data_IF_443070212406
#
_entry.id   IF_443070212406
#
_cell.length_a   1.000
_cell.length_b   1.000
_cell.length_c   1.000
_cell.angle_alpha   90.00
_cell.angle_beta   90.00
_cell.angle_gamma   90.00
#
_symmetry.space_group_name_H-M   'P 1'
#
loop_
_entity.id
_entity.type
_entity.pdbx_description
1 polymer ?
#
# COMPACT_ATOMS: atom_id res chain seq x y z
N UNK A 1 -24.07 0.01 -1.36
CA UNK A 1 -22.66 -0.75 -2.63
C UNK A 1 -22.12 0.35 -2.22
N UNK A 2 -21.16 -0.61 -1.23
CA UNK A 2 -19.79 0.34 -1.32
C UNK A 2 -19.39 1.05 -2.12
N UNK A 3 -18.27 1.88 -2.59
CA UNK A 3 -18.03 2.42 -3.72
C UNK A 3 -16.37 2.55 -3.14
N UNK A 4 -15.36 2.82 -4.30
CA UNK A 4 -13.91 3.36 -3.80
C UNK A 4 -13.71 4.78 -4.09
N UNK A 5 -13.97 5.82 -3.35
CA UNK A 5 -13.84 7.26 -3.28
C UNK A 5 -12.45 7.90 -3.52
N UNK A 6 -11.37 6.98 -2.91
CA UNK A 6 -9.84 7.44 -3.05
C UNK A 6 -9.45 6.31 -3.32
N UNK A 7 -7.99 6.74 -4.54
CA UNK A 7 -7.31 5.55 -4.09
C UNK A 7 -5.81 5.70 -4.43
N UNK A 8 -4.87 5.60 -3.80
CA UNK A 8 -3.07 6.28 -3.38
C UNK A 8 -2.22 5.04 -3.43
N UNK A 9 -1.34 5.45 -4.19
CA UNK A 9 0.22 4.77 -3.69
C UNK A 9 0.81 5.30 -3.26
N UNK A 10 2.23 4.70 -2.17
CA UNK A 10 3.26 4.83 -1.56
C UNK A 10 4.22 3.93 -0.90
N UNK A 11 5.78 4.67 -1.18
CA UNK A 11 6.86 4.33 -0.44
C UNK A 11 6.49 4.22 0.95
N UNK A 12 6.95 3.03 1.73
CA UNK A 12 6.49 2.46 3.44
C UNK A 12 8.03 2.94 3.90
N UNK A 13 8.84 3.12 3.48
CA UNK A 13 10.75 2.76 3.69
C UNK A 13 10.43 3.12 5.58
N UNK A 14 11.33 2.75 6.31
CA UNK A 14 11.78 2.88 7.70
C UNK A 14 11.90 4.65 8.24
N UNK A 15 12.56 5.42 6.83
CA UNK A 15 13.21 6.60 7.23
C UNK A 15 11.90 7.77 7.30
N UNK A 16 10.86 7.32 6.97
CA UNK A 16 9.75 8.24 6.99
C UNK A 16 9.41 8.14 8.58
N UNK A 17 9.50 7.83 9.29
CA UNK A 17 9.51 8.07 10.57
C UNK A 17 10.78 8.05 11.35
N UNK A 18 11.76 7.41 11.09
CA UNK A 18 13.18 7.32 11.92
C UNK A 18 13.86 8.21 11.46
N UNK A 19 14.05 9.25 10.21
CA UNK A 19 14.17 10.92 9.63
C UNK A 19 15.94 10.81 9.99
N UNK A 20 16.72 9.62 9.60
CA UNK A 20 17.94 9.48 9.83
C UNK A 20 18.88 11.17 9.48
N UNK A 21 19.74 11.58 9.61
CA UNK A 21 20.46 12.79 9.48
C UNK A 21 21.50 12.27 8.63
N UNK A 22 21.48 11.85 7.33
CA UNK A 22 22.57 10.89 6.37
C UNK A 22 23.32 12.57 6.09
N UNK A 23 22.03 13.41 5.10
CA UNK A 23 22.55 14.43 4.50
C UNK A 23 21.41 15.74 4.49
N UNK A 24 21.45 17.04 4.32
CA UNK A 24 20.36 18.20 3.86
C UNK A 24 19.86 17.77 2.96
N UNK A 25 20.22 17.49 1.65
CA UNK A 25 19.31 16.87 0.54
C UNK A 25 18.51 15.80 1.10
N UNK A 26 19.07 14.58 1.52
CA UNK A 26 18.16 13.70 2.01
C UNK A 26 16.52 14.04 2.66
N UNK A 27 17.39 14.77 3.72
CA UNK A 27 16.20 15.51 5.02
C UNK A 27 14.88 16.51 3.98
N UNK A 28 15.72 17.09 3.05
CA UNK A 28 14.66 17.86 2.01
C UNK A 28 13.81 16.82 1.45
N UNK A 29 14.14 15.68 0.86
CA UNK A 29 13.55 14.95 0.08
C UNK A 29 12.44 13.97 0.62
N UNK A 30 12.98 13.72 2.24
CA UNK A 30 11.96 13.04 3.28
C UNK A 30 10.51 14.18 3.14
N UNK A 31 11.31 15.44 3.65
CA UNK A 31 9.90 16.21 3.58
C UNK A 31 8.77 16.75 2.69
N UNK A 32 9.36 16.28 1.32
CA UNK A 32 8.61 16.48 0.41
C UNK A 32 7.76 15.26 0.23
N UNK A 33 8.11 14.16 0.89
CA UNK A 33 7.10 12.94 0.88
C UNK A 33 6.12 12.50 2.11
N UNK A 34 6.78 13.06 3.06
CA UNK A 34 6.04 13.83 4.35
C UNK A 34 4.79 14.66 3.52
N UNK A 35 5.12 15.24 2.91
CA UNK A 35 3.99 16.42 2.70
C UNK A 35 3.03 15.89 1.70
N UNK A 36 3.62 15.02 0.96
CA UNK A 36 2.78 14.60 -0.16
C UNK A 36 2.00 13.12 0.79
N UNK A 37 2.40 12.47 1.58
CA UNK A 37 1.71 11.33 2.16
C UNK A 37 0.11 12.59 3.23
N UNK A 38 1.00 13.36 4.16
CA UNK A 38 -0.20 14.65 4.40
C UNK A 38 -1.33 14.85 3.63
N UNK A 39 -0.65 15.41 2.48
CA UNK A 39 -2.02 15.43 0.83
C UNK A 39 -3.08 14.02 1.08
N UNK A 40 -2.49 13.07 1.23
CA UNK A 40 -2.80 12.09 0.81
C UNK A 40 -3.98 11.63 2.02
N UNK A 41 -3.55 12.40 3.66
CA UNK A 41 -4.43 12.55 4.26
C UNK A 41 -5.99 13.46 4.24
N UNK A 42 -5.80 14.38 3.56
CA UNK A 42 -6.54 15.57 3.60
C UNK A 42 -7.40 14.60 2.31
N UNK A 43 -6.99 14.45 1.46
CA UNK A 43 -7.92 14.17 0.21
C UNK A 43 -8.65 12.87 0.44
N UNK A 44 -8.27 11.87 1.53
CA UNK A 44 -8.81 11.31 2.37
C UNK A 44 -10.24 11.48 3.03
N UNK A 45 -9.72 12.47 3.93
CA UNK A 45 -10.41 13.27 4.76
C UNK A 45 -11.55 13.92 4.05
N UNK A 46 -11.37 15.13 3.28
CA UNK A 46 -12.10 15.61 1.94
C UNK A 46 -13.19 14.18 1.36
N UNK A 47 -12.64 13.35 0.90
CA UNK A 47 -13.79 12.19 0.47
C UNK A 47 -14.65 11.77 1.16
N UNK A 48 -14.43 11.93 2.63
CA UNK A 48 -15.22 11.13 3.60
C UNK A 48 -15.39 9.55 3.69
N UNK A 49 -14.24 8.99 3.56
CA UNK A 49 -14.37 7.52 3.71
C UNK A 49 -14.10 6.88 4.62
N UNK A 50 -15.29 6.37 5.13
CA UNK A 50 -15.63 5.24 6.16
C UNK A 50 -14.34 4.60 6.49
N UNK A 51 -13.66 4.10 5.09
CA UNK A 51 -12.98 2.37 5.64
C UNK A 51 -11.64 2.65 4.73
N UNK A 52 -10.44 2.79 5.27
CA UNK A 52 -9.14 2.41 4.24
C UNK A 52 -8.76 1.22 4.13
N UNK A 53 -8.86 0.82 3.38
CA UNK A 53 -8.49 -0.29 3.07
C UNK A 53 -6.41 -0.49 2.84
N UNK A 54 -5.78 -0.81 3.35
CA UNK A 54 -4.44 -0.58 3.05
C UNK A 54 -3.38 -1.96 2.79
N UNK A 55 -2.74 -2.15 1.68
CA UNK A 55 -2.06 -3.07 0.65
C UNK A 55 -0.98 -3.20 1.06
N UNK A 56 -0.19 -3.98 1.93
CA UNK A 56 0.98 -3.63 2.61
C UNK A 56 1.45 -5.34 2.50
N UNK A 57 3.07 -5.19 2.66
CA UNK A 57 3.46 -6.77 2.58
C UNK A 57 4.47 -6.72 3.70
N UNK A 58 4.26 -7.57 4.57
CA UNK A 58 5.00 -7.91 6.20
C UNK A 58 6.38 -7.96 6.21
N UNK A 59 7.17 -7.48 6.46
CA UNK A 59 8.84 -7.63 6.70
C UNK A 59 9.70 -8.86 7.68
N UNK A 60 8.70 -9.59 7.88
CA UNK A 60 9.05 -11.12 8.74
C UNK A 60 9.20 -10.19 10.44
N UNK A 61 8.12 -9.40 10.49
CA UNK A 61 8.10 -8.63 11.94
C UNK A 61 7.10 -9.82 12.40
N UNK A 62 5.98 -9.00 12.01
CA UNK A 62 4.59 -10.07 12.11
C UNK A 62 4.39 -11.97 11.57
N UNK A 63 4.53 -12.18 10.27
CA UNK A 63 5.05 -13.24 10.27
C UNK A 63 6.26 -13.77 10.12
N UNK A 64 6.05 -14.74 10.56
CA UNK A 64 7.76 -15.90 10.16
C UNK A 64 7.52 -17.55 9.28
N UNK A 65 8.55 -17.63 9.15
CA UNK A 65 8.90 -19.14 8.18
C UNK A 65 8.18 -20.40 8.52
N UNK A 66 7.70 -20.25 9.46
CA UNK A 66 6.91 -21.24 10.36
C UNK A 66 5.57 -20.99 9.92
N UNK A 67 4.85 -19.77 9.47
CA UNK A 67 3.63 -19.57 8.49
C UNK A 67 3.93 -18.45 7.87
N UNK A 68 4.25 -18.24 6.65
CA UNK A 68 3.75 -16.65 6.17
C UNK A 68 2.59 -16.75 4.96
N UNK A 69 1.64 -16.16 5.52
CA UNK A 69 0.87 -15.94 3.71
C UNK A 69 1.08 -15.44 2.96
N UNK A 70 0.79 -16.04 1.76
CA UNK A 70 0.35 -15.68 0.57
C UNK A 70 -0.33 -14.08 0.49
N UNK A 71 -1.55 -14.23 1.10
CA UNK A 71 -2.42 -13.13 1.14
C UNK A 71 -3.32 -13.16 2.83
N UNK A 72 -3.49 -12.16 3.85
CA UNK A 72 -3.43 -12.23 4.43
C UNK A 72 -4.90 -10.85 4.72
N UNK A 73 -5.83 -10.95 4.99
CA UNK A 73 -6.70 -10.32 5.28
C UNK A 73 -6.96 -9.73 6.85
N UNK A 74 -7.18 -8.51 7.52
CA UNK A 74 -7.54 -8.36 8.74
C UNK A 74 -9.04 -8.06 8.70
N UNK A 75 -9.52 -9.32 9.79
CA UNK A 75 -10.88 -9.07 10.45
C UNK A 75 -11.15 -8.86 11.51
N UNK A 76 -10.29 -8.22 12.37
CA UNK A 76 -10.99 -7.86 13.58
C UNK A 76 -11.31 -6.42 13.90
N UNK A 77 -11.46 -5.96 15.34
CA UNK A 77 -12.23 -4.79 15.11
C UNK A 77 -10.95 -3.65 15.33
N UNK A 78 -10.38 -3.80 16.04
CA UNK A 78 -9.29 -2.64 16.18
C UNK A 78 -7.95 -3.23 16.14
N UNK A 79 -7.03 -2.38 15.14
CA UNK A 79 -5.90 -2.86 14.81
C UNK A 79 -4.48 -1.54 15.00
N UNK A 80 -3.41 -2.09 15.56
CA UNK A 80 -2.27 -1.09 15.62
C UNK A 80 -1.20 -1.92 15.49
N UNK A 81 -0.03 -0.82 15.73
CA UNK A 81 1.46 -1.34 16.29
C UNK A 81 2.51 -0.76 16.94
N UNK A 82 3.45 -0.69 16.97
CA UNK A 82 5.02 0.09 17.70
C UNK A 82 5.33 0.05 16.33
N UNK A 83 6.44 1.14 15.94
CA UNK A 83 7.56 1.64 14.93
C UNK A 83 8.01 2.80 15.41
N UNK A 84 9.48 2.53 15.44
CA UNK A 84 10.69 3.72 15.54
C UNK A 84 9.65 4.73 16.86
N UNK A 85 9.05 4.25 17.59
CA UNK A 85 8.47 5.36 19.08
C UNK A 85 7.21 5.83 18.42
N UNK A 86 6.72 5.53 17.11
CA UNK A 86 5.60 5.48 16.63
C UNK A 86 4.28 4.73 17.09
N UNK A 87 3.11 4.87 17.69
CA UNK A 87 2.34 4.34 18.14
C UNK A 87 1.04 4.22 17.49
N UNK A 88 -0.09 3.48 16.62
CA UNK A 88 -0.50 3.75 16.10
C UNK A 88 -1.94 2.55 16.37
N UNK A 89 -3.06 2.89 16.71
CA UNK A 89 -4.63 1.93 17.00
C UNK A 89 -5.76 2.65 16.81
N UNK A 90 -5.99 2.11 15.73
CA UNK A 90 -7.18 2.43 15.20
C UNK A 90 -8.47 1.81 15.38
N UNK A 91 -9.65 1.86 14.76
CA UNK A 91 -10.66 0.97 14.90
C UNK A 91 -10.97 0.35 13.58
N UNK A 92 -10.92 -0.74 13.43
CA UNK A 92 -11.09 -1.64 11.82
C UNK A 92 -12.49 -1.82 11.49
N UNK A 93 -12.91 -2.24 10.34
CA UNK A 93 -14.04 -2.84 9.58
C UNK A 93 -14.47 -4.09 9.95
N UNK A 94 -14.60 -4.94 10.80
CA UNK A 94 -15.52 -6.47 10.58
C UNK A 94 -15.98 -6.62 9.69
N UNK A 95 -16.81 -5.86 9.40
CA UNK A 95 -18.26 -6.32 8.71
C UNK A 95 -17.55 -6.17 7.35
N UNK A 96 -16.94 -5.01 6.79
CA UNK A 96 -16.50 -4.92 5.70
C UNK A 96 -15.54 -5.64 5.42
N UNK A 97 -14.76 -6.24 6.07
CA UNK A 97 -13.48 -6.94 6.16
C UNK A 97 -14.40 -8.36 5.95
N UNK A 98 -15.24 -8.89 6.55
CA UNK A 98 -16.12 -10.41 6.44
C UNK A 98 -16.40 -10.59 4.83
N UNK A 99 -17.27 -9.51 4.52
CA UNK A 99 -17.70 -9.41 3.04
C UNK A 99 -16.86 -9.35 2.46
N UNK A 100 -15.73 -8.87 2.09
CA UNK A 100 -14.13 -9.26 1.37
C UNK A 100 -13.71 -10.24 1.99
N UNK A 101 -13.81 -10.76 2.75
CA UNK A 101 -12.99 -12.63 2.90
C UNK A 101 -14.07 -13.49 2.14
N UNK A 102 -15.54 -13.43 2.84
CA UNK A 102 -16.09 -14.42 1.71
C UNK A 102 -15.60 -14.12 0.31
N UNK A 103 -16.18 -12.70 -0.08
CA UNK A 103 -16.31 -12.55 -2.21
C UNK A 103 -14.96 -13.05 -2.93
N UNK A 104 -14.14 -12.59 -1.73
CA UNK A 104 -12.56 -12.98 -2.21
C UNK A 104 -12.38 -14.61 -2.58
N UNK A 105 -13.13 -15.92 -1.61
CA UNK A 105 -13.15 -17.36 -1.44
C UNK A 105 -14.03 -17.24 -2.72
N UNK A 106 -15.08 -16.78 -2.48
CA UNK A 106 -15.46 -17.13 -3.47
C UNK A 106 -15.16 -16.73 -5.34
N UNK A 107 -14.75 -15.88 -5.11
CA UNK A 107 -13.82 -15.62 -6.26
C UNK A 107 -12.31 -16.75 -6.37
N UNK A 108 -12.64 -17.39 -5.71
CA UNK A 108 -11.64 -18.54 -5.97
C UNK A 108 -10.39 -17.70 -5.30
N UNK A 109 -9.96 -17.07 -4.68
CA UNK A 109 -8.59 -16.27 -3.56
C UNK A 109 -8.23 -17.13 -2.53
N UNK A 110 -7.66 -17.63 -2.06
CA UNK A 110 -6.90 -18.45 -0.79
C UNK A 110 -6.69 -17.77 -0.11
N UNK A 111 -7.29 -16.67 0.26
CA UNK A 111 -7.22 -15.31 1.78
C UNK A 111 -7.19 -16.12 2.81
N UNK A 112 -6.33 -15.91 3.64
CA UNK A 112 -6.17 -16.16 5.40
C UNK A 112 -6.86 -15.28 5.90
N UNK A 113 -7.03 -15.18 7.13
CA UNK A 113 -7.62 -13.87 7.94
C UNK A 113 -7.04 -13.95 9.29
N UNK A 114 -6.65 -12.52 9.86
CA UNK A 114 -6.35 -12.60 11.15
C UNK A 114 -7.57 -11.94 12.26
N UNK A 115 -7.62 -12.27 12.92
CA UNK A 115 -8.51 -11.32 14.11
C UNK A 115 -7.74 -10.49 14.94
N UNK A 116 -6.32 -10.97 15.56
CA UNK A 116 -5.22 -10.21 15.65
C UNK A 116 -3.84 -9.98 14.79
N UNK A 117 -3.32 -8.48 14.72
CA UNK A 117 -2.09 -8.41 13.97
C UNK A 117 -1.61 -7.24 14.57
N UNK A 118 -0.10 -7.48 14.78
CA UNK A 118 0.71 -6.07 15.01
C UNK A 118 1.66 -5.80 14.13
N UNK A 119 1.25 -4.70 13.87
CA UNK A 119 1.42 -3.89 12.43
C UNK A 119 3.24 -2.93 13.16
N UNK A 120 3.38 -3.47 11.50
CA UNK A 120 5.14 -2.75 11.36
C UNK A 120 5.02 -1.70 10.44
N UNK A 121 6.42 -1.20 10.30
CA UNK A 121 6.50 -0.29 9.38
C UNK A 121 5.84 -0.29 8.27
N UNK A 122 5.57 -1.27 7.39
CA UNK A 122 5.08 -1.17 5.94
C UNK A 122 3.30 -0.48 5.98
N UNK A 123 3.18 -0.78 7.37
CA UNK A 123 1.57 0.19 7.16
C UNK A 123 2.02 1.30 8.38
N UNK A 124 2.75 1.30 9.26
CA UNK A 124 2.93 2.63 10.39
C UNK A 124 3.73 3.47 9.60
N UNK A 125 4.80 3.57 8.45
CA UNK A 125 5.34 4.47 8.11
C UNK A 125 4.53 5.67 7.15
N UNK A 126 4.14 4.80 6.56
CA UNK A 126 2.79 6.06 5.21
C UNK A 126 1.58 6.40 6.05
N UNK A 127 1.30 5.35 7.29
CA UNK A 127 -0.05 5.86 7.91
C UNK A 127 0.35 6.74 8.85
N UNK A 128 1.30 7.12 9.74
CA UNK A 128 1.66 8.05 10.65
C UNK A 128 1.63 9.38 10.18
N UNK A 129 2.08 9.75 8.84
CA UNK A 129 1.88 11.06 7.91
C UNK A 129 0.32 11.23 7.75
N UNK A 130 -0.11 10.63 6.32
CA UNK A 130 -1.75 10.25 6.41
C UNK A 130 -2.45 10.88 7.73
N UNK A 131 -2.88 10.17 8.67
CA UNK A 131 -3.17 10.11 9.70
C UNK A 131 -3.04 12.09 10.17
N UNK A 132 -1.43 12.28 10.18
CA UNK A 132 -1.12 13.93 10.67
C UNK A 132 -2.23 14.87 9.43
N UNK A 133 -1.91 14.32 8.66
CA UNK A 133 -2.71 15.20 7.05
C UNK A 133 -4.11 15.19 7.90
N UNK A 134 -4.64 14.20 7.69
CA UNK A 134 -6.27 13.37 7.99
C UNK A 134 -6.29 14.00 9.14
N UNK A 135 -5.35 15.01 10.02
CA UNK A 135 -5.99 15.60 11.80
C UNK A 135 -6.65 14.50 12.45
N UNK A 136 -5.57 13.77 12.92
CA UNK A 136 -6.08 12.29 13.65
C UNK A 136 -7.00 12.47 14.28
N UNK A 137 -7.35 13.67 15.31
CA UNK A 137 -8.32 14.06 16.06
C UNK A 137 -9.63 13.64 15.63
N UNK A 138 -9.81 14.52 14.46
CA UNK A 138 -11.17 13.96 13.43
C UNK A 138 -11.40 12.85 12.74
N UNK A 139 -9.77 11.97 12.59
CA UNK A 139 -10.10 11.09 11.60
C UNK A 139 -10.88 10.16 12.01
N UNK A 140 -12.06 9.80 11.39
CA UNK A 140 -13.31 9.10 11.42
C UNK A 140 -12.94 7.01 11.13
N UNK A 141 -12.37 7.53 9.91
CA UNK A 141 -11.95 6.21 8.48
C UNK A 141 -11.50 5.48 9.71
N UNK A 142 -12.01 3.92 9.36
CA UNK A 142 -11.84 2.76 10.19
C UNK A 142 -10.58 2.05 9.21
N UNK A 143 -9.44 1.25 9.61
CA UNK A 143 -7.81 1.13 9.23
C UNK A 143 -8.48 -0.75 8.89
N UNK A 144 -8.57 -0.74 7.87
CA UNK A 144 -8.29 -2.22 7.15
C UNK A 144 -7.03 -2.98 6.75
N UNK A 145 -5.99 -3.33 7.26
CA UNK A 145 -4.91 -4.08 6.99
C UNK A 145 -4.70 -5.41 5.86
N UNK A 146 -4.38 -4.95 4.63
CA UNK A 146 -4.63 -6.55 3.33
C UNK A 146 -2.70 -6.75 3.50
N UNK A 147 -2.45 -8.02 4.03
CA UNK A 147 -1.16 -8.21 3.58
C UNK A 147 -1.23 -8.88 1.89
N UNK A 148 -0.22 -8.56 1.63
CA UNK A 148 -0.18 -9.48 0.36
C UNK A 148 1.39 -9.59 0.36
N UNK A 149 2.08 -11.17 0.00
CA UNK A 149 3.67 -11.35 -0.06
C UNK A 149 3.97 -10.60 -1.22
N UNK A 150 4.91 -10.17 -0.88
CA UNK A 150 5.55 -9.60 -2.01
C UNK A 150 7.32 -9.68 -1.66
N UNK A 151 7.21 -9.89 -0.11
CA UNK A 151 8.79 -9.78 0.27
C UNK A 151 9.30 -11.30 0.31
N UNK A 152 9.17 -12.08 0.51
CA UNK A 152 9.14 -13.66 0.37
C UNK A 152 8.80 -14.13 -0.24
N UNK A 153 9.81 -14.96 -1.04
CA UNK A 153 9.82 -16.36 -1.84
C UNK A 153 8.84 -17.54 -1.83
N UNK A 154 8.08 -18.35 -2.00
CA UNK A 154 7.41 -18.01 -3.42
C UNK A 154 6.49 -16.42 -3.49
N UNK A 155 7.35 -15.44 -3.71
CA UNK A 155 6.17 -14.13 -3.94
C UNK A 155 4.95 -14.32 -4.53
N UNK A 156 3.64 -13.98 -4.63
CA UNK A 156 2.69 -13.45 -5.47
C UNK A 156 3.05 -12.85 -6.88
N UNK A 157 2.22 -13.82 -7.76
CA UNK A 157 2.60 -12.81 -9.06
C UNK A 157 2.10 -11.76 -9.43
N UNK A 158 2.86 -10.98 -10.32
CA UNK A 158 2.00 -9.74 -11.04
C UNK A 158 0.82 -9.41 -11.36
N UNK A 159 0.47 -10.61 -12.29
CA UNK A 159 -0.67 -10.30 -12.65
C UNK A 159 -2.38 -10.74 -11.77
N UNK A 160 -1.52 -12.05 -10.80
CA UNK A 160 -2.32 -12.70 -9.75
C UNK A 160 -3.06 -11.28 -8.45
N UNK A 161 -1.75 -10.50 -8.19
CA UNK A 161 -1.58 -8.98 -7.43
C UNK A 161 -2.72 -8.00 -8.18
N UNK A 162 -2.63 -8.07 -9.65
CA UNK A 162 -3.39 -6.99 -10.15
C UNK A 162 -5.17 -7.48 -10.29
N UNK A 163 -5.31 -8.95 -10.51
CA UNK A 163 -6.49 -9.89 -10.20
C UNK A 163 -7.49 -9.68 -8.71
N UNK A 164 -6.15 -9.65 -7.85
CA UNK A 164 -6.75 -8.95 -6.13
C UNK A 164 -7.74 -8.12 -6.38
N UNK A 165 -6.77 -7.08 -6.75
CA UNK A 165 -7.47 -5.51 -7.18
C UNK A 165 -8.66 -5.36 -7.70
N UNK A 166 -8.90 -6.47 -8.86
CA UNK A 166 -10.20 -6.51 -9.52
C UNK A 166 -11.18 -7.22 -8.89
N UNK A 167 -10.66 -8.39 -8.05
CA UNK A 167 -11.96 -9.03 -7.12
C UNK A 167 -12.39 -8.33 -5.85
N UNK A 168 -11.41 -7.27 -5.43
CA UNK A 168 -11.73 -6.51 -4.04
C UNK A 168 -12.91 -5.67 -4.84
N UNK A 169 -12.39 -4.58 -5.59
CA UNK A 169 -13.54 -3.92 -6.60
C UNK A 169 -14.93 -4.32 -6.32
N UNK A 170 -15.11 -5.59 -7.49
CA UNK A 170 -16.23 -6.13 -7.55
C UNK A 170 -16.82 -6.84 -6.04
N UNK A 171 -16.12 -7.12 -5.07
CA UNK A 171 -16.75 -7.28 -3.70
C UNK A 171 -17.36 -5.92 -3.22
N UNK A 172 -16.68 -5.03 -3.45
CA UNK A 172 -17.17 -3.26 -2.95
C UNK A 172 -18.38 -2.98 -3.73
N UNK A 173 -18.26 -3.46 -5.15
CA UNK A 173 -19.66 -3.02 -5.83
C UNK A 173 -20.88 -3.79 -5.48
N UNK A 174 -20.78 -4.88 -5.01
CA UNK A 174 -21.48 -6.14 -4.84
C UNK A 174 -22.19 -5.63 -3.33
N UNK A 175 -21.31 -4.82 -2.69
CA UNK A 175 -21.60 -5.12 -1.24
C UNK A 175 -22.83 -4.42 -0.87
N UNK A 176 -23.84 -4.75 0.24
CA UNK A 176 -25.13 -4.42 0.55
C UNK A 176 -24.69 -3.19 1.49
N UNK A 177 -23.32 -2.85 2.08
CA UNK A 177 -23.08 -1.58 3.07
C UNK A 177 -22.70 -0.94 2.47
N UNK A 178 -23.03 0.68 2.58
CA UNK A 178 -22.84 1.91 1.73
C UNK A 178 -21.48 2.59 2.26
N UNK A 179 -20.46 1.81 2.42
CA UNK A 179 -19.32 2.34 2.75
C UNK A 179 -18.38 3.14 2.01
N UNK A 180 -18.13 4.06 2.23
CA UNK A 180 -17.33 4.56 1.38
C UNK A 180 -15.70 4.37 1.61
N UNK A 181 -14.73 4.24 0.52
CA UNK A 181 -13.36 3.02 0.91
C UNK A 181 -12.66 3.92 -0.23
N UNK A 182 -11.15 4.19 0.85
CA UNK A 182 -10.03 4.20 -0.20
C UNK A 182 -8.90 3.46 -0.08
N UNK A 183 -8.84 3.23 -0.90
CA UNK A 183 -7.02 2.65 -1.24
C UNK A 183 -5.89 3.19 -0.81
N UNK A 184 -5.06 2.17 -0.36
CA UNK A 184 -3.88 2.73 -0.44
C UNK A 184 -2.46 1.60 -0.68
N UNK A 185 -1.91 1.05 -1.28
CA UNK A 185 -0.73 0.35 -2.04
C UNK A 185 0.36 0.69 -1.28
N UNK A 186 1.37 0.24 -0.29
CA UNK A 186 2.56 0.70 0.49
C UNK A 186 3.47 -0.46 -0.04
N UNK A 187 4.49 0.45 -0.48
CA UNK A 187 5.91 -0.46 -0.67
C UNK A 187 6.45 -0.16 -1.89
N UNK A 188 7.56 -0.56 -2.16
CA UNK A 188 8.54 0.36 -3.31
C UNK A 188 8.60 1.95 -3.64
N UNK A 189 9.35 2.64 -4.22
CA UNK A 189 9.66 1.87 -5.71
C UNK A 189 11.50 1.37 -5.87
N UNK A 190 11.74 1.21 -6.83
CA UNK A 190 13.34 0.96 -6.41
C UNK A 190 14.13 0.54 -5.61
N UNK A 191 14.48 -0.32 -4.68
CA UNK A 191 15.48 -0.28 -4.25
C UNK A 191 15.57 -1.99 -3.98
N UNK A 192 16.84 -2.08 -3.45
CA UNK A 192 17.58 -3.35 -3.01
C UNK A 192 17.75 -4.06 -1.36
N UNK A 193 17.00 -3.66 -0.46
CA UNK A 193 16.84 -4.06 0.39
C UNK A 193 17.43 -5.28 0.88
N UNK A 194 18.46 -5.41 1.65
CA UNK A 194 19.38 -7.03 1.78
C UNK A 194 19.97 -7.83 0.49
N UNK A 195 20.49 -7.17 0.16
CA UNK A 195 21.62 -7.30 -1.10
C UNK A 195 22.13 -6.47 -1.16
N UNK A 196 23.43 -7.14 -2.38
CA UNK A 196 24.93 -6.46 -2.89
C UNK A 196 24.48 -4.78 -3.71
N UNK A 197 23.09 -4.73 -3.91
CA UNK A 197 22.78 -3.91 -4.75
C UNK A 197 22.22 -2.93 -4.01
N UNK A 198 21.97 -3.00 -2.56
CA UNK A 198 21.15 -1.51 -1.53
C UNK A 198 22.12 -0.21 -1.88
N UNK A 199 21.53 0.83 -2.15
CA UNK A 199 21.83 2.06 -2.48
C UNK A 199 22.06 2.60 -3.97
N UNK A 200 21.41 1.88 -5.06
CA UNK A 200 21.28 1.37 -6.26
C UNK A 200 19.89 1.70 -6.20
N UNK A 201 19.52 3.04 -7.00
CA UNK A 201 18.15 2.90 -7.28
C UNK A 201 18.04 3.09 -9.02
N UNK A 202 16.94 2.17 -9.90
CA UNK A 202 16.80 2.08 -10.97
C UNK A 202 15.94 3.08 -11.51
N UNK A 203 16.09 4.68 -11.57
CA UNK A 203 15.30 5.91 -12.18
C UNK A 203 14.47 5.52 -13.20
N UNK A 204 14.91 5.04 -14.46
CA UNK A 204 14.60 3.98 -15.23
C UNK A 204 13.31 3.78 -15.03
N UNK A 205 13.42 2.17 -14.34
CA UNK A 205 12.37 1.43 -14.20
C UNK A 205 11.30 2.47 -13.71
N UNK A 206 11.87 3.28 -12.32
CA UNK A 206 10.41 4.43 -11.90
C UNK A 206 9.72 4.70 -12.82
N UNK A 207 10.49 5.56 -13.69
CA UNK A 207 9.95 6.71 -14.32
C UNK A 207 9.04 5.49 -15.65
N UNK A 208 9.31 4.33 -15.86
CA UNK A 208 8.12 3.50 -17.20
C UNK A 208 7.20 3.25 -16.04
N UNK A 209 7.12 2.86 -14.75
CA UNK A 209 6.32 2.61 -14.32
C UNK A 209 5.03 3.54 -13.70
N UNK A 210 5.89 4.82 -13.44
CA UNK A 210 4.96 6.35 -13.42
C UNK A 210 4.26 6.62 -14.56
N UNK A 211 4.95 6.95 -15.73
CA UNK A 211 4.60 6.87 -17.09
C UNK A 211 3.51 6.19 -16.82
N UNK A 212 3.36 4.89 -16.83
CA UNK A 212 2.14 3.79 -17.56
C UNK A 212 0.88 4.32 -16.40
N UNK A 213 1.16 4.18 -15.33
CA UNK A 213 0.17 5.08 -14.53
C UNK A 213 -0.08 6.04 -14.36
N UNK A 214 0.31 7.52 -14.89
CA UNK A 214 0.11 8.47 -15.58
C UNK A 214 -0.63 8.72 -16.24
N UNK A 215 -0.36 7.51 -17.35
CA UNK A 215 -1.14 7.94 -18.37
C UNK A 215 -2.65 6.92 -18.55
N UNK A 216 -2.86 6.27 -17.52
CA UNK A 216 -4.03 5.55 -17.35
C UNK A 216 -3.80 4.46 -17.98
N UNK A 217 -2.70 3.77 -17.88
CA UNK A 217 -2.14 2.77 -18.48
C UNK A 217 -1.82 1.60 -17.51
N UNK A 218 -1.45 1.61 -16.21
CA UNK A 218 -0.93 1.02 -14.94
C UNK A 218 -1.69 -0.37 -15.04
N UNK A 219 -2.50 -0.66 -15.55
CA UNK A 219 -3.05 -2.20 -15.90
C UNK A 219 -1.73 -2.84 -17.50
N UNK A 220 -1.12 -2.30 -17.90
CA UNK A 220 -0.35 -2.77 -18.14
C UNK A 220 0.88 -3.74 -17.79
N UNK A 221 1.33 -3.17 -16.09
CA UNK A 221 1.89 -3.46 -15.54
C UNK A 221 1.76 -4.75 -14.78
N UNK A 222 0.83 -5.54 -15.18
CA UNK A 222 0.21 -6.87 -14.52
C UNK A 222 0.91 -7.67 -15.29
N UNK A 223 1.56 -7.28 -16.72
CA UNK A 223 2.10 -8.43 -17.68
C UNK A 223 3.67 -8.40 -17.52
N UNK A 224 3.86 -7.50 -16.15
CA UNK A 224 5.85 -7.51 -16.08
C UNK A 224 5.45 -9.00 -15.36
N UNK A 225 6.81 -9.72 -15.53
CA UNK A 225 7.46 -10.60 -15.19
C UNK A 225 8.38 -10.34 -13.57
N UNK A 226 8.23 -11.54 -12.77
CA UNK A 226 8.69 -11.34 -11.33
C UNK A 226 10.38 -11.32 -11.37
N UNK A 227 10.70 -11.70 -12.47
CA UNK A 227 12.04 -11.17 -12.49
C UNK A 227 12.80 -10.11 -13.46
N UNK A 228 11.45 -9.47 -13.91
CA UNK A 228 11.43 -7.86 -14.85
C UNK A 228 11.97 -7.69 -12.97
N UNK A 229 10.43 -7.18 -11.83
CA UNK A 229 10.41 -6.39 -11.28
C UNK A 229 11.79 -7.11 -9.79
N UNK A 230 12.14 -8.27 -10.02
CA UNK A 230 13.55 -8.08 -8.97
C UNK A 230 15.01 -8.03 -9.60
N UNK A 231 14.72 -7.70 -10.58
CA UNK A 231 16.38 -7.03 -11.70
C UNK A 231 16.32 -6.18 -11.45
N UNK A 232 14.91 -4.81 -11.21
CA UNK A 232 14.96 -3.47 -11.23
C UNK A 232 14.55 -3.06 -9.42
N UNK A 233 14.54 -4.19 -8.56
CA UNK A 233 14.42 -3.53 -6.96
C UNK A 233 12.98 -3.01 -7.00
N UNK A 234 11.85 -4.06 -7.87
CA UNK A 234 10.28 -3.25 -7.51
C UNK A 234 9.87 -4.45 -6.93
N UNK A 235 10.33 -5.21 -6.30
CA UNK A 235 9.44 -6.33 -5.50
C UNK A 235 8.28 -6.27 -4.94
N UNK A 236 8.13 -5.30 -4.11
CA UNK A 236 7.51 -4.82 -3.28
C UNK A 236 6.09 -4.02 -4.23
N UNK A 237 6.38 -3.69 -5.93
CA UNK A 237 5.12 -3.09 -6.44
C UNK A 237 4.04 -4.04 -6.47
N UNK A 238 3.82 -5.22 -6.59
CA UNK A 238 3.16 -5.77 -6.42
C UNK A 238 1.96 -5.56 -5.53
N UNK A 239 2.08 -4.94 -4.58
CA UNK A 239 1.16 -4.34 -3.76
C UNK A 239 0.23 -2.94 -4.45
N UNK A 240 0.90 -2.46 -4.99
CA UNK A 240 0.79 -1.25 -6.18
C UNK A 240 -0.67 -1.84 -7.53
N UNK A 241 0.19 -2.96 -7.68
CA UNK A 241 -1.11 -3.72 -8.80
C UNK A 241 -2.47 -3.81 -8.35
N UNK A 242 -2.58 -4.59 -6.86
CA UNK A 242 -3.65 -4.24 -6.23
C UNK A 242 -4.62 -3.02 -6.13
N UNK A 243 -3.60 -2.14 -6.09
CA UNK A 243 -4.45 -0.79 -6.22
C UNK A 243 -5.08 -0.75 -8.01
N UNK A 244 -3.78 -0.69 -8.52
CA UNK A 244 -3.81 -0.27 -10.00
C UNK A 244 -5.45 -1.75 -10.57
N UNK A 245 -5.52 -2.66 -9.80
CA UNK A 245 -6.07 -3.49 -10.00
C UNK A 245 -7.83 -3.14 -9.85
N UNK A 246 -7.63 -2.56 -8.90
CA UNK A 246 -9.08 -1.80 -8.13
C UNK A 246 -9.30 -0.32 -9.26
N UNK A 247 -8.47 0.10 -9.63
CA UNK A 247 -9.06 0.97 -10.41
C UNK A 247 -9.02 1.11 -11.79
N UNK A 248 -8.07 0.07 -12.41
CA UNK A 248 -8.01 -0.32 -13.89
C UNK A 248 -7.62 0.69 -14.55
N UNK A 249 -8.22 1.22 -15.49
CA UNK A 249 -7.62 2.66 -16.21
C UNK A 249 -7.37 4.11 -16.03
N UNK A 250 -7.50 3.70 -14.53
CA UNK A 250 -7.72 5.48 -13.87
C UNK A 250 -5.94 6.14 -14.15
N UNK A 251 -6.16 7.33 -14.34
CA UNK A 251 -4.82 7.98 -14.85
C UNK A 251 -4.53 8.25 -13.13
N UNK A 252 -3.15 8.59 -12.90
CA UNK A 252 -2.91 8.86 -11.97
C UNK A 252 -1.96 10.07 -11.64
N UNK A 253 -1.98 10.93 -10.72
CA UNK A 253 -1.19 11.97 -9.92
C UNK A 253 0.30 11.98 -9.77
N UNK A 254 1.22 12.37 -10.18
CA UNK A 254 2.85 12.21 -8.76
C UNK A 254 2.31 13.19 -7.72
N UNK A 255 1.92 12.97 -6.69
CA UNK A 255 2.19 13.79 -5.76
C UNK A 255 3.80 14.27 -4.86
N UNK A 256 4.41 13.04 -5.17
CA UNK A 256 5.46 12.95 -5.11
C UNK A 256 6.63 12.02 -5.73
N UNK A 257 7.90 12.58 -6.27
CA UNK A 257 8.75 11.17 -6.66
C UNK A 257 10.06 11.56 -6.16
N UNK A 258 11.30 11.36 -5.28
CA UNK A 258 12.31 11.51 -5.20
C UNK A 258 13.48 10.46 -5.04
N UNK A 259 14.05 10.49 -5.97
CA UNK A 259 15.47 9.77 -6.44
C UNK A 259 16.06 9.88 -4.65
N UNK A 260 15.89 9.32 -3.83
CA UNK A 260 16.96 9.17 -2.98
C UNK A 260 18.26 8.56 -3.25
N UNK A 261 19.00 8.16 -1.92
CA UNK A 261 20.47 7.73 -1.51
C UNK A 261 20.02 5.94 -1.72
N UNK A 262 18.74 5.54 -1.62
CA UNK A 262 18.63 3.84 -1.74
C UNK A 262 17.27 3.71 -2.07
N UNK A 263 16.02 4.36 -2.24
CA UNK A 263 15.12 4.12 -3.26
C UNK A 263 14.43 5.31 -4.04
N UNK A 264 13.75 4.83 -4.78
CA UNK A 264 12.75 6.06 -5.01
C UNK A 264 11.77 5.91 -4.80
N UNK A 265 11.44 7.31 -4.13
CA UNK A 265 10.48 7.38 -3.37
C UNK A 265 9.13 7.82 -4.00
N UNK A 266 8.13 7.51 -3.77
CA UNK A 266 7.18 7.86 -4.77
C UNK A 266 5.58 7.59 -4.05
N UNK A 267 5.07 8.89 -4.17
CA UNK A 267 3.63 9.17 -3.47
C UNK A 267 3.02 9.13 -5.06
N UNK A 268 1.50 8.52 -4.59
CA UNK A 268 0.56 8.72 -6.48
C UNK A 268 -0.47 8.81 -5.70
N UNK A 269 -1.72 9.48 -6.61
CA UNK A 269 -3.09 9.84 -6.17
C UNK A 269 -3.72 9.00 -7.55
N UNK A 270 -4.51 8.41 -8.14
CA UNK A 270 -5.13 7.64 -9.10
C UNK A 270 -6.96 8.84 -8.75
N UNK A 271 -7.42 9.22 -10.34
CA UNK A 271 -8.05 9.80 -10.27
C UNK A 271 -9.26 9.14 -11.37
N UNK A 272 -9.91 8.76 -9.93
CA UNK A 272 -11.33 7.97 -9.73
C UNK A 272 -12.49 8.28 -10.85
#
# INVERSE_FOLDING_TARGET
MAKIVAAYASSHTPQLVVQPKISEEFTRQLQIVHNALMEVGRRIAAANADTVIVFGSDHMETFWLNNYPQLLLFTGTEVGGKFAGVELKLPSDPQLSKELLYGLIDMGFDVSFSHELELDHPYISPMYWVLKGAQHDSYRSKLVPFHVNSNVDPRIKPRRAFELGQAVRKVLESSSLPNRVALIATGGLSHFVGTPYYGKVDVEADNFLIEKMVSGRGYELADLTADWLDEHGEFEFRTWLAVIGAVNSAPAEVLAYQRAWHAGYCVMSFKL
#
